data_IF_021869220710
#
_entry.id   IF_021869220710
#
_cell.length_a   1.000
_cell.length_b   1.000
_cell.length_c   1.000
_cell.angle_alpha   90.00
_cell.angle_beta   90.00
_cell.angle_gamma   90.00
#
_symmetry.space_group_name_H-M   'P 1'
#
loop_
_entity.id
_entity.type
_entity.pdbx_description
1 polymer ?
#
# COMPACT_ATOMS: atom_id res chain seq x y z
N UNK A 1 7.80 -27.08 23.11
CA UNK A 1 7.11 -26.32 23.86
C UNK A 1 6.75 -25.08 23.69
N UNK A 2 8.40 -23.94 23.44
CA UNK A 2 8.19 -22.61 23.07
C UNK A 2 7.37 -22.09 21.94
N UNK A 3 7.76 -23.28 20.44
CA UNK A 3 7.03 -23.20 19.37
C UNK A 3 5.67 -22.62 19.33
N UNK A 4 5.05 -23.42 20.69
CA UNK A 4 3.42 -23.48 20.39
C UNK A 4 2.85 -22.25 20.89
N UNK A 5 4.02 -21.58 22.03
CA UNK A 5 3.37 -20.26 22.71
C UNK A 5 3.81 -19.41 21.74
N UNK A 6 5.04 -18.97 20.99
CA UNK A 6 5.11 -18.24 19.65
C UNK A 6 3.88 -17.88 18.88
N UNK A 7 3.75 -19.20 18.30
CA UNK A 7 2.41 -19.63 17.64
C UNK A 7 1.42 -18.94 18.16
N UNK A 8 0.80 -19.02 18.98
CA UNK A 8 -0.11 -18.43 19.76
C UNK A 8 -0.05 -17.53 20.12
N UNK A 9 1.13 -16.87 20.36
CA UNK A 9 1.05 -14.99 20.23
C UNK A 9 1.19 -14.58 19.06
N UNK A 10 1.77 -15.02 18.08
CA UNK A 10 1.42 -14.45 16.67
C UNK A 10 0.21 -14.69 16.13
N UNK A 11 -0.45 -15.66 16.05
CA UNK A 11 -2.11 -15.45 15.71
C UNK A 11 -3.26 -14.75 17.21
N UNK A 12 -2.60 -14.21 17.96
CA UNK A 12 -3.06 -12.83 18.82
C UNK A 12 -2.81 -11.81 18.81
N UNK A 13 -1.63 -11.57 17.97
CA UNK A 13 -1.03 -10.39 17.38
C UNK A 13 -1.61 -9.76 16.00
N UNK A 14 -1.97 -10.71 14.92
CA UNK A 14 -3.01 -10.97 13.83
C UNK A 14 -4.71 -10.62 14.11
N UNK A 15 -4.82 -10.46 15.30
CA UNK A 15 -6.27 -9.93 15.35
C UNK A 15 -7.38 -11.45 16.06
N UNK A 16 -7.16 -12.67 16.24
CA UNK A 16 -7.75 -14.33 16.68
C UNK A 16 -8.40 -13.87 18.19
N UNK A 17 -9.24 -14.40 18.21
CA UNK A 17 -9.46 -14.85 20.04
C UNK A 17 -8.85 -15.43 20.14
N UNK A 18 -9.22 -15.72 21.71
CA UNK A 18 -8.19 -16.88 22.55
C UNK A 18 -8.80 -18.26 22.32
N UNK A 19 -10.18 -18.45 21.80
CA UNK A 19 -10.29 -19.30 21.08
C UNK A 19 -10.10 -20.14 19.64
N UNK A 20 -9.51 -19.00 19.16
CA UNK A 20 -9.95 -19.08 17.70
C UNK A 20 -8.01 -19.50 17.90
N UNK A 21 -7.24 -18.83 18.44
CA UNK A 21 -5.47 -18.78 18.18
C UNK A 21 -5.31 -20.40 18.83
N UNK A 22 -6.45 -20.92 20.19
CA UNK A 22 -5.86 -21.76 21.14
C UNK A 22 -6.36 -23.54 20.02
N UNK A 23 -7.31 -22.97 18.65
CA UNK A 23 -7.39 -23.70 18.44
C UNK A 23 -6.55 -24.27 17.46
N UNK A 24 -6.11 -22.71 15.95
CA UNK A 24 -4.61 -22.52 15.65
C UNK A 24 -3.88 -23.29 15.97
N UNK A 25 -3.33 -23.13 17.01
CA UNK A 25 -2.26 -23.73 17.88
C UNK A 25 -2.31 -25.27 17.77
N UNK A 26 -3.47 -26.22 17.77
CA UNK A 26 -3.78 -27.06 18.40
C UNK A 26 -3.57 -27.46 19.87
N UNK A 27 -3.52 -26.91 20.77
CA UNK A 27 -4.02 -26.97 22.13
C UNK A 27 -4.62 -26.79 22.60
N UNK A 28 -5.24 -27.30 24.11
CA UNK A 28 -5.98 -27.18 25.15
C UNK A 28 -6.15 -26.14 25.82
N UNK A 29 -7.41 -25.10 26.04
CA UNK A 29 -7.60 -23.77 27.29
C UNK A 29 -6.82 -24.44 28.54
N UNK A 30 -6.47 -25.83 28.56
CA UNK A 30 -6.24 -25.89 29.98
C UNK A 30 -4.49 -25.55 29.99
N UNK A 31 -3.79 -26.10 29.33
CA UNK A 31 -2.74 -25.64 28.52
C UNK A 31 -2.24 -24.57 28.51
N UNK A 32 -3.09 -23.45 27.85
CA UNK A 32 -2.90 -21.71 28.16
C UNK A 32 -3.30 -21.46 29.44
N UNK A 33 -3.98 -21.78 30.42
CA UNK A 33 -4.41 -21.52 31.70
C UNK A 33 -2.76 -21.87 32.35
N UNK A 34 -2.15 -23.17 32.29
CA UNK A 34 -1.00 -23.47 32.83
C UNK A 34 0.41 -22.36 32.28
N UNK A 35 -0.01 -22.36 31.10
CA UNK A 35 1.38 -20.81 31.26
C UNK A 35 1.32 -19.97 31.49
N UNK A 36 -0.35 -19.28 31.95
CA UNK A 36 -0.61 -17.93 32.26
C UNK A 36 -0.67 -18.20 34.10
N UNK A 37 -0.50 -18.73 34.39
CA UNK A 37 -0.68 -19.32 36.35
C UNK A 37 0.44 -19.32 36.95
N UNK A 38 1.10 -18.52 37.82
CA UNK A 38 2.39 -18.51 38.69
C UNK A 38 2.51 -19.70 39.44
N UNK A 39 1.15 -20.33 39.84
CA UNK A 39 1.34 -21.71 40.79
C UNK A 39 2.12 -22.86 40.02
N UNK A 40 1.66 -22.64 38.68
CA UNK A 40 2.14 -23.54 37.68
C UNK A 40 2.98 -24.29 36.98
N UNK A 41 3.80 -25.49 37.32
CA UNK A 41 5.21 -25.96 37.10
C UNK A 41 5.37 -25.45 35.55
N UNK A 42 4.61 -25.14 34.69
CA UNK A 42 4.62 -24.27 33.30
C UNK A 42 4.06 -22.86 33.08
N UNK A 43 4.74 -22.24 34.34
CA UNK A 43 4.89 -20.89 34.55
C UNK A 43 5.50 -20.57 33.12
N UNK A 44 5.44 -19.35 32.79
CA UNK A 44 6.17 -18.26 31.73
C UNK A 44 6.29 -16.94 31.78
N UNK A 45 6.64 -16.38 32.30
CA UNK A 45 6.82 -15.13 32.60
C UNK A 45 6.52 -14.19 31.40
N UNK A 46 8.23 -15.24 30.26
CA UNK A 46 7.85 -13.88 29.31
C UNK A 46 6.88 -14.67 28.30
N UNK A 47 6.07 -15.61 28.07
CA UNK A 47 4.99 -15.36 27.64
C UNK A 47 3.73 -14.44 28.27
N UNK A 48 3.64 -14.57 29.49
CA UNK A 48 2.90 -13.61 30.08
C UNK A 48 3.57 -12.19 29.35
N UNK A 49 4.08 -11.52 29.68
CA UNK A 49 4.96 -10.14 29.26
C UNK A 49 4.39 -10.03 27.90
N UNK A 50 4.88 -11.07 26.76
CA UNK A 50 4.85 -11.12 25.89
C UNK A 50 3.17 -10.95 25.50
N UNK A 51 2.33 -11.42 25.84
CA UNK A 51 0.73 -11.39 26.15
C UNK A 51 0.66 -9.95 26.35
N UNK A 52 1.14 -9.62 27.50
CA UNK A 52 0.91 -8.06 27.79
C UNK A 52 1.07 -6.95 26.83
N UNK A 53 2.32 -7.40 26.25
CA UNK A 53 2.67 -6.42 25.15
C UNK A 53 2.01 -6.74 23.35
N UNK A 54 0.88 -7.41 23.74
CA UNK A 54 -0.01 -7.61 22.35
C UNK A 54 -0.74 -6.18 21.49
N UNK A 55 -1.22 -5.18 22.64
CA UNK A 55 -1.55 -3.84 22.18
C UNK A 55 -0.57 -3.28 21.50
N UNK A 56 0.54 -2.99 22.00
CA UNK A 56 1.64 -2.60 21.41
C UNK A 56 1.88 -3.10 20.04
N UNK A 57 2.22 -4.48 19.89
CA UNK A 57 2.65 -5.30 18.84
C UNK A 57 1.52 -4.84 18.03
N UNK A 58 0.23 -5.00 18.03
CA UNK A 58 -0.85 -4.71 16.88
C UNK A 58 -0.50 -3.49 16.58
N UNK A 59 -0.33 -2.64 17.21
CA UNK A 59 -0.14 -1.18 16.83
C UNK A 59 0.96 -1.45 15.35
N UNK A 60 2.13 -1.46 16.06
CA UNK A 60 3.75 -1.56 15.07
C UNK A 60 3.03 -2.25 14.13
N UNK A 61 2.48 -3.55 14.01
CA UNK A 61 2.05 -4.56 13.09
C UNK A 61 1.17 -3.90 11.65
N UNK A 62 0.04 -3.29 12.36
CA UNK A 62 -1.20 -2.69 11.89
C UNK A 62 -0.59 -1.70 10.77
N UNK A 63 0.70 -0.46 11.18
CA UNK A 63 1.84 0.33 10.62
C UNK A 63 2.53 -0.23 9.54
N UNK A 64 3.02 -1.37 9.38
CA UNK A 64 3.93 -2.52 9.33
C UNK A 64 3.05 -2.39 7.50
N UNK A 65 1.99 -3.71 8.22
CA UNK A 65 1.32 -4.40 7.33
C UNK A 65 0.36 -2.73 6.11
N UNK A 66 -0.24 -1.94 6.91
CA UNK A 66 -0.55 -0.79 6.09
C UNK A 66 0.76 -0.07 5.16
N UNK A 67 1.83 -0.31 5.54
CA UNK A 67 2.77 0.60 4.62
C UNK A 67 3.18 -0.67 3.45
N UNK A 68 3.32 -1.71 4.00
CA UNK A 68 3.98 -2.79 2.90
C UNK A 68 2.61 -3.19 1.99
N UNK A 69 1.81 -3.06 2.52
CA UNK A 69 0.25 -3.12 1.39
C UNK A 69 0.24 -1.34 0.01
N UNK A 70 0.69 -0.16 1.30
CA UNK A 70 0.69 0.63 0.22
C UNK A 70 1.87 0.60 -0.71
N UNK A 71 3.00 0.22 -0.33
CA UNK A 71 4.40 0.56 -1.23
C UNK A 71 3.87 -0.59 -2.36
N UNK A 72 3.81 -1.79 -2.25
CA UNK A 72 3.19 -3.43 -3.37
C UNK A 72 2.46 -2.09 -3.89
N UNK A 73 1.01 -1.53 -3.85
CA UNK A 73 -0.03 -0.93 -4.47
C UNK A 73 0.70 0.23 -5.60
N UNK A 74 1.49 1.36 -4.64
CA UNK A 74 2.50 2.36 -5.42
C UNK A 74 2.91 1.58 -6.81
N UNK A 75 4.22 0.52 -6.42
CA UNK A 75 4.81 -0.18 -6.92
C UNK A 75 3.97 -0.44 -8.38
N UNK A 76 3.14 -1.25 -8.12
CA UNK A 76 2.11 -1.44 -9.49
C UNK A 76 1.51 0.03 -9.92
N UNK A 77 1.17 0.89 -9.52
CA UNK A 77 1.21 2.15 -10.05
C UNK A 77 1.93 2.81 -10.99
N UNK A 78 3.42 2.70 -10.57
CA UNK A 78 4.50 2.90 -10.77
C UNK A 78 4.95 2.25 -12.35
N UNK A 79 5.07 1.16 -12.29
CA UNK A 79 5.08 -0.41 -12.90
C UNK A 79 3.93 0.45 -14.58
N UNK A 80 2.82 0.09 -13.93
CA UNK A 80 2.11 0.63 -14.92
C UNK A 80 2.19 2.11 -15.59
N UNK A 81 2.69 2.91 -15.09
CA UNK A 81 2.68 4.09 -15.80
C UNK A 81 4.52 4.12 -16.61
N UNK A 82 5.16 4.10 -15.84
CA UNK A 82 6.50 3.70 -16.85
C UNK A 82 5.82 2.70 -18.02
N UNK A 83 5.16 1.85 -17.89
CA UNK A 83 4.94 1.05 -19.52
C UNK A 83 4.31 1.69 -20.16
N UNK A 84 2.92 2.66 -19.84
CA UNK A 84 2.37 3.62 -20.72
C UNK A 84 2.64 4.20 -21.56
N UNK A 85 4.19 4.99 -20.57
CA UNK A 85 4.69 6.09 -21.16
C UNK A 85 6.05 5.68 -21.85
N UNK A 86 6.50 4.08 -21.49
CA UNK A 86 7.36 3.80 -22.43
C UNK A 86 6.99 3.60 -23.79
N UNK A 87 5.73 2.77 -24.05
CA UNK A 87 4.63 2.09 -25.16
C UNK A 87 4.24 3.76 -26.02
N UNK A 88 4.15 4.75 -24.98
CA UNK A 88 4.05 5.92 -25.63
C UNK A 88 4.38 6.52 -26.81
N UNK A 89 6.49 6.46 -26.10
CA UNK A 89 7.25 6.92 -26.82
C UNK A 89 7.85 6.16 -27.86
N UNK A 90 7.43 5.06 -27.94
CA UNK A 90 8.54 3.50 -28.67
C UNK A 90 7.20 3.24 -29.74
N UNK A 91 5.97 3.39 -29.34
CA UNK A 91 5.03 2.57 -30.35
C UNK A 91 3.45 3.50 -30.03
N UNK A 92 3.78 5.03 -30.32
CA UNK A 92 2.70 5.81 -29.70
C UNK A 92 1.47 5.04 -30.63
N UNK A 93 1.36 4.31 -32.01
CA UNK A 93 -0.27 3.87 -32.50
C UNK A 93 -0.08 2.67 -31.98
N UNK A 94 0.44 1.73 -31.20
CA UNK A 94 -0.48 0.38 -30.34
C UNK A 94 -0.53 0.49 -29.15
N UNK A 95 -0.93 2.15 -29.06
CA UNK A 95 -1.47 2.32 -27.37
C UNK A 95 -3.01 2.11 -27.81
N UNK A 96 -3.91 1.33 -26.55
CA UNK A 96 -5.26 1.36 -26.69
C UNK A 96 -5.84 2.45 -26.30
N UNK A 97 -7.30 2.43 -26.23
CA UNK A 97 -8.11 3.72 -26.18
C UNK A 97 -7.81 3.93 -24.37
N UNK A 98 -8.18 3.09 -24.02
CA UNK A 98 -8.02 3.00 -22.50
C UNK A 98 -6.67 3.24 -21.74
N UNK A 99 -5.25 3.00 -22.64
CA UNK A 99 -4.07 3.81 -22.27
C UNK A 99 -4.04 5.08 -22.78
N UNK A 100 -4.52 5.49 -23.77
CA UNK A 100 -4.41 6.84 -24.69
C UNK A 100 -4.95 7.63 -23.58
N UNK A 101 -6.32 7.18 -23.29
CA UNK A 101 -7.14 7.90 -22.15
C UNK A 101 -6.46 8.23 -20.73
N UNK A 102 -5.68 6.67 -20.29
CA UNK A 102 -4.77 7.08 -19.26
C UNK A 102 -3.84 8.33 -19.09
N UNK A 103 -3.26 7.97 -20.25
CA UNK A 103 -1.95 8.99 -20.24
C UNK A 103 -2.13 10.56 -20.37
N UNK A 104 -3.50 10.94 -21.04
CA UNK A 104 -3.95 12.18 -21.50
C UNK A 104 -4.35 12.83 -19.90
N UNK A 105 -5.02 11.72 -19.21
CA UNK A 105 -5.14 12.09 -17.61
C UNK A 105 -4.06 12.43 -16.29
N UNK A 106 -3.38 11.65 -16.67
CA UNK A 106 -1.95 11.41 -15.82
C UNK A 106 -1.08 12.85 -16.71
N UNK A 107 -0.70 13.18 -17.74
CA UNK A 107 0.01 13.73 -18.02
C UNK A 107 0.23 15.35 -17.29
N UNK A 108 -1.21 15.74 -16.86
CA UNK A 108 -1.24 16.83 -16.59
C UNK A 108 -0.54 16.87 -14.63
N UNK A 109 -0.41 15.78 -14.46
CA UNK A 109 0.44 15.55 -13.29
C UNK A 109 2.07 15.33 -13.31
N UNK A 110 2.32 15.14 -14.27
CA UNK A 110 4.16 14.47 -14.41
C UNK A 110 4.88 16.13 -14.43
N UNK A 111 5.75 16.54 -14.03
CA UNK A 111 6.73 17.89 -13.77
C UNK A 111 7.01 18.58 -15.68
N UNK A 112 7.30 19.45 -15.36
CA UNK A 112 7.57 20.15 -16.87
C UNK A 112 8.46 19.38 -17.69
N UNK A 113 9.56 18.53 -17.42
CA UNK A 113 10.39 18.23 -18.25
C UNK A 113 9.97 16.43 -19.26
N UNK A 114 9.06 16.48 -17.82
CA UNK A 114 8.58 14.98 -18.87
C UNK A 114 7.39 15.47 -19.40
N UNK A 115 6.76 16.27 -19.34
CA UNK A 115 5.71 17.17 -20.52
C UNK A 115 6.68 17.15 -21.85
N UNK A 116 7.54 17.39 -21.82
CA UNK A 116 7.65 18.03 -23.29
C UNK A 116 8.43 16.99 -23.79
N UNK A 117 9.11 15.82 -23.40
CA UNK A 117 9.56 14.71 -23.72
C UNK A 117 8.25 13.78 -24.75
N UNK A 118 6.93 14.05 -23.83
CA UNK A 118 5.87 13.24 -24.56
C UNK A 118 4.87 14.27 -25.20
N UNK A 119 5.39 15.27 -26.02
CA UNK A 119 5.09 16.53 -26.92
C UNK A 119 5.71 16.21 -28.02
N UNK A 120 7.10 15.88 -27.72
CA UNK A 120 7.83 15.92 -29.22
C UNK A 120 7.32 14.25 -30.37
N UNK A 121 7.02 13.52 -29.94
CA UNK A 121 6.21 12.76 -30.81
C UNK A 121 4.94 12.68 -30.81
N UNK A 122 4.38 13.54 -31.07
CA UNK A 122 3.35 13.60 -31.65
C UNK A 122 2.81 14.83 -32.54
N UNK A 123 3.56 14.97 -33.86
CA UNK A 123 2.60 16.21 -34.88
C UNK A 123 1.70 15.75 -36.08
N UNK A 124 0.63 15.29 -34.90
CA UNK A 124 -0.70 14.94 -35.67
C UNK A 124 -1.67 15.53 -34.74
N UNK A 125 -2.30 16.51 -35.06
CA UNK A 125 -3.41 17.32 -35.79
C UNK A 125 -4.22 17.73 -34.32
N UNK A 126 -3.98 18.46 -33.82
CA UNK A 126 -5.20 19.16 -33.22
C UNK A 126 -6.07 20.22 -34.22
N UNK A 127 -7.22 19.78 -34.85
CA UNK A 127 -7.96 20.81 -35.42
C UNK A 127 -7.95 22.27 -34.56
N UNK A 128 -7.53 23.49 -34.62
CA UNK A 128 -7.20 24.11 -33.57
C UNK A 128 -8.86 24.54 -33.09
N UNK A 129 -8.62 24.35 -31.88
CA UNK A 129 -9.55 24.00 -30.76
C UNK A 129 -8.98 25.58 -30.72
N UNK A 130 -10.12 26.41 -31.32
CA UNK A 130 -10.47 27.87 -31.25
C UNK A 130 -10.27 29.02 -29.67
N UNK A 131 -8.82 28.77 -28.87
CA UNK A 131 -9.01 29.25 -27.58
C UNK A 131 -9.89 30.70 -27.82
N UNK A 132 -10.80 30.73 -26.89
CA UNK A 132 -11.65 31.76 -26.70
C UNK A 132 -10.21 33.02 -26.45
N UNK A 133 -10.52 34.44 -26.91
CA UNK A 133 -9.09 35.34 -26.97
C UNK A 133 -9.16 35.64 -25.36
N UNK A 134 -7.79 35.44 -24.73
CA UNK A 134 -7.23 35.30 -23.65
C UNK A 134 -7.50 37.28 -23.19
N UNK A 135 -8.54 37.16 -22.59
CA UNK A 135 -8.98 38.74 -22.26
C UNK A 135 -7.56 39.33 -21.07
N UNK A 136 -7.17 40.62 -21.74
CA UNK A 136 -5.93 40.86 -20.79
C UNK A 136 -6.25 40.95 -19.23
N UNK A 137 -5.80 40.16 -18.54
CA UNK A 137 -5.90 40.30 -16.81
C UNK A 137 -5.73 41.79 -16.63
N UNK A 138 -6.16 42.83 -16.17
CA UNK A 138 -6.15 44.25 -15.89
C UNK A 138 -5.21 43.98 -14.70
N UNK A 139 -4.55 44.82 -14.81
CA UNK A 139 -3.12 44.89 -14.11
C UNK A 139 -4.47 46.30 -13.25
N UNK A 140 -4.72 45.37 -11.66
CA UNK A 140 -4.96 46.96 -10.55
C UNK A 140 -3.74 47.39 -10.26
N UNK A 141 -3.96 48.84 -10.49
CA UNK A 141 -2.36 49.75 -9.85
C UNK A 141 -2.87 49.55 -8.67
N UNK A 142 -1.52 49.63 -8.05
CA UNK A 142 -1.29 50.46 -6.40
C UNK A 142 0.36 51.01 -7.15
#
# INVERSE_FOLDING_TARGET
NDNNKARYIGYRASGFTVREAVKLVGIHQKTLSRWRDPDSPWYDAGFVDAENKLSELRKTLGVEYAHLEFLRNYRLVLEKDFRIIAKSIDQPLSLTGQEQQYLLKARGHYTSHIRVGLQIQHPLRYPTLHMPPQHPIPLLGI
#
